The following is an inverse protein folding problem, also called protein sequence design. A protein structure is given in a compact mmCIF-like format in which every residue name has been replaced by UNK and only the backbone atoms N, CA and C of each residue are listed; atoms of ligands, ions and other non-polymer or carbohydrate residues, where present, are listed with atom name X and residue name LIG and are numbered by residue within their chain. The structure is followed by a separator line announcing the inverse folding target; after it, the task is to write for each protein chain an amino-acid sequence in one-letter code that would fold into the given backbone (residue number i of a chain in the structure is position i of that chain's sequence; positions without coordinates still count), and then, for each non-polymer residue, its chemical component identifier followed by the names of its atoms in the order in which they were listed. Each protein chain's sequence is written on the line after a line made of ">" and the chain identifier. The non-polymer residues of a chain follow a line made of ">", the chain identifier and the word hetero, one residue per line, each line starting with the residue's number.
data_IF_211084558679
#
_entry.id   IF_211084558679
#
_cell.length_a   1.000
_cell.length_b   1.000
_cell.length_c   1.000
_cell.angle_alpha   90.00
_cell.angle_beta   90.00
_cell.angle_gamma   90.00
#
_symmetry.space_group_name_H-M   'P 1'
#
loop_
_entity.id
_entity.type
_entity.pdbx_description
1 polymer ?
#
# COMPACT_ATOMS: atom_id res chain seq x y z
N UNK A 1 20.83 -5.99 -1.20
CA UNK A 1 20.27 -6.23 0.11
C UNK A 1 18.70 -6.85 -0.27
N UNK A 2 17.93 -8.22 0.26
CA UNK A 2 16.78 -8.58 0.21
C UNK A 2 15.90 -7.29 0.91
N UNK A 3 14.83 -7.21 0.12
CA UNK A 3 13.94 -6.22 0.44
C UNK A 3 12.37 -6.91 -0.32
N UNK A 4 11.47 -6.13 0.47
CA UNK A 4 10.04 -6.80 -0.06
C UNK A 4 9.22 -5.39 -0.02
N UNK A 5 8.10 -5.36 -0.74
CA UNK A 5 7.05 -4.43 -0.59
C UNK A 5 5.29 -5.28 0.07
N UNK A 6 4.58 -5.07 0.69
CA UNK A 6 3.37 -5.64 0.71
C UNK A 6 2.06 -4.91 0.07
N UNK A 7 1.79 -4.33 -1.08
CA UNK A 7 0.81 -4.02 -2.10
C UNK A 7 -0.39 -4.32 -1.19
N UNK A 8 -0.96 -3.82 -0.15
CA UNK A 8 -2.35 -4.56 0.78
C UNK A 8 -2.99 -3.46 0.22
N UNK A 9 -4.67 -3.00 -0.10
CA UNK A 9 -5.69 -2.70 0.35
C UNK A 9 -6.58 -2.73 1.27
N UNK A 10 -7.04 -2.13 1.33
CA UNK A 10 -8.29 -1.91 2.43
C UNK A 10 -9.69 -1.93 1.25
N UNK A 11 -10.28 -3.12 1.33
CA UNK A 11 -11.54 -3.14 1.04
C UNK A 11 -12.54 -3.08 1.75
N UNK A 12 -13.37 -1.81 1.69
CA UNK A 12 -14.11 -1.25 2.54
C UNK A 12 -12.83 -0.83 4.03
N UNK A 13 -13.50 -1.97 4.72
CA UNK A 13 -12.90 -1.94 6.29
C UNK A 13 -11.83 -2.78 6.69
N UNK A 14 -11.70 -4.20 5.64
CA UNK A 14 -10.77 -5.33 5.48
C UNK A 14 -9.96 -5.26 5.10
N UNK A 15 -8.44 -5.95 5.66
CA UNK A 15 -7.51 -5.72 4.84
C UNK A 15 -7.71 -6.62 3.64
N UNK A 16 -6.94 -6.59 2.49
CA UNK A 16 -6.33 -7.37 1.70
C UNK A 16 -5.17 -7.82 1.61
N UNK A 17 -4.10 -8.58 2.05
CA UNK A 17 -2.71 -8.39 2.59
C UNK A 17 -1.88 -9.52 2.12
N UNK A 18 -2.72 -10.01 0.65
CA UNK A 18 -1.98 -11.57 0.38
C UNK A 18 -0.70 -11.70 -0.39
N UNK A 19 -0.39 -10.80 -0.78
CA UNK A 19 0.40 -10.39 -1.90
C UNK A 19 1.84 -9.50 -1.41
N UNK A 20 2.88 -10.37 -1.94
CA UNK A 20 4.02 -9.70 -1.24
C UNK A 20 5.28 -9.25 -2.76
N UNK A 21 5.73 -8.54 -2.86
CA UNK A 21 6.70 -8.54 -3.86
C UNK A 21 8.21 -8.53 -3.11
N UNK A 22 8.90 -9.50 -3.23
CA UNK A 22 10.17 -9.13 -2.69
C UNK A 22 10.97 -9.21 -4.04
N UNK A 23 12.02 -8.37 -3.42
CA UNK A 23 13.74 -7.86 -4.57
C UNK A 23 14.97 -7.95 -4.05
N UNK A 24 15.60 -7.47 -4.90
CA UNK A 24 17.11 -7.82 -4.26
C UNK A 24 17.74 -6.18 -4.97
N UNK A 25 17.82 -4.95 -4.16
CA UNK A 25 18.86 -3.96 -4.26
C UNK A 25 20.42 -4.31 -4.60
N UNK A 26 21.18 -3.86 -5.64
CA UNK A 26 22.23 -3.59 -5.44
C UNK A 26 22.87 -2.39 -4.87
N UNK A 27 22.36 -1.13 -5.34
CA UNK A 27 22.44 0.02 -5.01
C UNK A 27 21.58 0.65 -4.02
N UNK A 28 21.42 0.67 -3.02
CA UNK A 28 20.87 1.18 -1.73
C UNK A 28 20.81 2.75 -1.34
N UNK A 29 21.13 3.48 -2.23
CA UNK A 29 21.26 4.46 -2.25
C UNK A 29 19.96 5.54 -2.78
N UNK A 30 19.54 4.55 -3.54
CA UNK A 30 17.95 5.07 -3.95
C UNK A 30 16.62 5.22 -2.81
N UNK A 31 16.87 4.81 -1.76
CA UNK A 31 16.23 4.23 -0.61
C UNK A 31 16.74 4.99 0.71
N UNK A 32 15.85 5.43 1.63
CA UNK A 32 15.97 5.58 3.09
C UNK A 32 15.41 4.02 4.04
N UNK A 33 15.84 3.29 4.56
CA UNK A 33 15.97 1.91 5.10
C UNK A 33 15.79 2.49 6.40
N UNK A 34 14.59 1.78 6.93
CA UNK A 34 14.08 1.75 8.18
C UNK A 34 14.21 0.42 8.92
N UNK A 35 15.03 0.38 10.14
CA UNK A 35 14.83 -1.08 10.99
C UNK A 35 14.05 -1.19 12.32
N UNK A 36 12.84 -2.15 11.77
CA UNK A 36 11.35 -2.66 12.90
C UNK A 36 12.08 -3.67 13.34
N UNK A 37 12.26 -4.62 14.32
CA UNK A 37 11.56 -6.00 14.96
C UNK A 37 12.77 -6.87 14.32
N UNK A 38 14.54 -6.13 14.02
CA UNK A 38 15.21 -6.92 13.55
C UNK A 38 14.94 -7.15 11.47
N UNK A 39 13.68 -6.73 10.92
CA UNK A 39 13.77 -6.50 9.50
C UNK A 39 13.94 -5.38 8.80
N UNK A 40 14.08 -4.97 7.80
CA UNK A 40 14.84 -3.76 7.12
C UNK A 40 13.65 -3.73 6.05
N UNK A 41 12.87 -2.05 6.02
CA UNK A 41 11.93 -2.29 5.53
C UNK A 41 12.27 -0.41 4.84
N UNK A 42 11.68 -0.43 3.47
CA UNK A 42 11.95 0.85 2.92
C UNK A 42 10.55 1.64 3.49
N UNK A 43 11.12 3.01 3.67
CA UNK A 43 10.41 3.76 4.56
C UNK A 43 10.37 4.97 3.41
N UNK A 44 11.32 5.22 2.35
CA UNK A 44 11.23 6.24 1.57
C UNK A 44 11.77 5.76 0.15
N UNK A 45 11.43 6.49 -1.14
CA UNK A 45 12.26 6.21 -2.23
C UNK A 45 13.18 7.54 -2.78
N UNK A 46 14.13 7.81 -2.63
CA UNK A 46 14.50 8.68 -2.96
C UNK A 46 14.50 9.30 -4.29
N UNK A 47 15.12 8.27 -5.40
CA UNK A 47 15.73 8.29 -6.88
C UNK A 47 14.87 6.79 -7.03
N UNK A 48 13.44 6.86 -8.08
CA UNK A 48 12.56 5.91 -8.67
C UNK A 48 13.39 5.34 -9.63
N UNK A 49 13.85 6.22 -10.62
CA UNK A 49 14.56 5.33 -11.65
C UNK A 49 16.04 4.58 -11.47
N UNK A 50 16.78 5.22 -10.05
CA UNK A 50 17.64 3.92 -9.45
C UNK A 50 17.34 2.79 -9.37
N UNK A 51 16.21 2.92 -8.54
CA UNK A 51 15.04 2.18 -7.73
C UNK A 51 15.41 0.89 -8.83
N UNK A 52 14.51 1.28 -9.90
CA UNK A 52 14.25 0.22 -11.22
C UNK A 52 15.22 -0.10 -11.64
N UNK A 53 16.21 0.09 -12.01
CA UNK A 53 17.63 -0.26 -12.29
C UNK A 53 18.57 -1.18 -11.45
N UNK A 54 18.49 -0.70 -10.05
CA UNK A 54 18.94 -1.65 -9.17
C UNK A 54 18.29 -2.45 -8.65
N UNK A 55 16.92 -2.79 -8.96
CA UNK A 55 15.81 -3.98 -8.28
C UNK A 55 16.17 -5.56 -9.19
N UNK A 56 16.54 -6.32 -8.81
CA UNK A 56 17.19 -7.39 -9.56
C UNK A 56 15.81 -8.61 -8.57
N UNK A 57 15.80 -9.70 -9.09
CA UNK A 57 15.31 -11.14 -8.54
C UNK A 57 13.99 -10.69 -8.03
N UNK A 58 12.95 -10.21 -8.80
CA UNK A 58 11.69 -9.20 -8.56
C UNK A 58 10.90 -10.71 -8.40
N UNK A 59 9.92 -11.11 -7.36
CA UNK A 59 9.33 -12.24 -7.37
C UNK A 59 8.33 -11.62 -6.53
N UNK A 60 7.06 -12.00 -7.03
CA UNK A 60 5.48 -11.78 -6.47
C UNK A 60 5.00 -12.84 -6.01
N UNK A 61 4.57 -13.24 -4.78
CA UNK A 61 4.24 -14.50 -4.06
C UNK A 61 2.28 -13.67 -3.46
N UNK A 62 1.64 -15.13 -3.36
CA UNK A 62 0.19 -14.88 -2.71
C UNK A 62 0.22 -15.59 -1.78
N UNK A 63 -0.02 -15.46 -0.84
CA UNK A 63 -0.01 -16.72 0.48
C UNK A 63 1.18 -17.28 0.80
N UNK A 64 2.56 -17.03 0.28
CA UNK A 64 3.73 -17.56 0.12
C UNK A 64 3.69 -18.55 -0.93
N UNK A 65 3.09 -18.61 -1.60
CA UNK A 65 3.69 -19.01 -2.91
C UNK A 65 3.70 -18.18 -3.91
N UNK A 66 4.85 -18.72 -4.83
CA UNK A 66 5.66 -17.80 -5.73
C UNK A 66 4.18 -17.93 -7.12
N UNK A 67 4.12 -16.75 -7.65
CA UNK A 67 3.06 -16.91 -8.83
C UNK A 67 3.91 -16.10 -9.96
N UNK A 68 4.47 -15.48 -9.89
CA UNK A 68 5.49 -14.01 -11.34
C UNK A 68 6.94 -14.09 -10.97
N UNK A 69 7.32 -14.03 -11.49
CA UNK A 69 8.90 -13.40 -11.84
C UNK A 69 8.92 -12.09 -12.72
N UNK A 70 9.55 -11.03 -11.83
CA UNK A 70 9.48 -9.57 -12.89
C UNK A 70 11.04 -9.33 -13.42
N UNK A 71 11.16 -8.68 -14.55
CA UNK A 71 12.27 -7.84 -14.97
C UNK A 71 12.20 -6.30 -14.28
N UNK A 72 11.22 -6.47 -13.67
CA UNK A 72 10.79 -4.71 -13.37
C UNK A 72 10.09 -4.64 -12.51
N UNK A 73 10.41 -3.69 -11.33
CA UNK A 73 9.18 -3.26 -10.19
C UNK A 73 8.48 -3.03 -10.50
N UNK A 74 8.37 -1.95 -11.21
CA UNK A 74 7.14 -0.72 -11.44
C UNK A 74 5.90 -2.13 -11.84
N UNK A 75 6.43 -3.07 -12.91
CA UNK A 75 5.58 -3.89 -13.25
C UNK A 75 5.09 -5.17 -12.61
N UNK A 76 5.69 -5.42 -11.77
CA UNK A 76 5.37 -6.41 -10.43
C UNK A 76 4.26 -5.59 -9.72
N UNK A 77 4.69 -4.14 -8.65
CA UNK A 77 3.67 -3.78 -8.22
C UNK A 77 2.75 -3.76 -9.13
N UNK A 78 2.05 -3.01 -9.97
CA UNK A 78 1.15 -2.91 -10.87
C UNK A 78 0.53 -4.11 -11.32
N UNK A 79 0.80 -5.47 -11.24
CA UNK A 79 0.47 -6.44 -11.13
C UNK A 79 -0.50 -6.65 -10.09
N UNK A 80 0.97 -6.46 -8.89
CA UNK A 80 0.38 -7.28 -7.26
C UNK A 80 -0.98 -6.16 -6.82
N UNK A 81 -0.66 -4.43 -7.42
CA UNK A 81 -2.24 -4.30 -7.04
C UNK A 81 -3.27 -4.35 -7.45
N UNK A 82 -3.24 -4.53 -9.05
CA UNK A 82 -4.37 -5.40 -9.83
C UNK A 82 -4.89 -6.09 -9.31
N UNK A 83 -4.15 -7.18 -8.99
CA UNK A 83 -4.83 -8.92 -8.57
C UNK A 83 -5.18 -7.96 -6.98
N UNK A 84 -4.80 -7.72 -6.07
CA UNK A 84 -4.97 -7.18 -4.66
C UNK A 84 -6.54 -6.00 -4.85
N UNK A 85 -6.66 -5.83 -5.90
CA UNK A 85 -7.98 -4.89 -6.27
C UNK A 85 -9.06 -5.55 -6.91
N UNK A 86 -8.53 -6.78 -7.37
CA UNK A 86 -9.56 -7.57 -8.11
C UNK A 86 -10.34 -8.55 -6.96
N UNK A 87 -9.11 -9.10 -6.49
CA UNK A 87 -9.81 -9.54 -4.78
C UNK A 87 -10.78 -9.10 -4.23
N UNK A 88 -10.43 -7.10 -4.07
CA UNK A 88 -11.28 -6.86 -3.39
C UNK A 88 -12.88 -6.93 -3.83
N UNK A 89 -12.68 -5.76 -5.07
CA UNK A 89 -13.49 -6.40 -6.03
C UNK A 89 -14.62 -7.74 -5.99
N UNK A 90 -14.41 -8.82 -5.73
CA UNK A 90 -14.49 -10.07 -5.63
C UNK A 90 -15.25 -10.42 -4.96
N UNK A 91 -14.87 -10.01 -3.86
CA UNK A 91 -15.95 -9.80 -2.29
C UNK A 91 -16.97 -8.71 -2.40
N UNK A 92 -17.02 -7.51 -3.13
CA UNK A 92 -17.95 -7.03 -3.08
C UNK A 92 -18.04 -5.67 -2.64
N UNK A 93 -16.47 -5.33 -2.52
CA UNK A 93 -15.83 -3.89 -1.49
C UNK A 93 -16.14 -2.94 -2.32
N UNK A 94 -16.44 -1.40 -2.07
CA UNK A 94 -17.33 -0.51 -2.12
C UNK A 94 -16.03 0.78 -2.69
N UNK A 95 -15.47 0.41 -1.40
CA UNK A 95 -14.02 1.33 -1.57
C UNK A 95 -12.88 0.55 -1.40
N UNK A 96 -12.20 0.87 -2.42
CA UNK A 96 -10.26 0.47 -2.33
C UNK A 96 -9.64 1.08 -2.55
N UNK A 97 -8.67 0.80 -1.38
CA UNK A 97 -7.61 2.07 -1.24
C UNK A 97 -6.43 1.38 -0.53
N UNK A 98 -5.16 1.52 -1.46
CA UNK A 98 -4.15 1.40 -0.95
C UNK A 98 -3.93 1.08 1.05
N UNK A 99 -3.13 0.06 1.45
CA UNK A 99 -2.48 0.43 2.80
C UNK A 99 -1.45 1.37 2.06
N UNK A 100 -1.26 1.98 4.10
CA UNK A 100 0.05 2.79 3.73
C UNK A 100 0.34 2.73 5.50
N UNK A 101 1.79 2.72 5.91
CA UNK A 101 2.50 2.25 6.81
C UNK A 101 3.63 1.35 6.67
N UNK A 102 3.96 0.57 7.55
CA UNK A 102 5.38 -0.12 7.45
C UNK A 102 5.30 -1.30 6.29
N UNK A 103 6.63 -1.54 6.02
CA UNK A 103 6.29 -2.59 4.72
C UNK A 103 5.51 -1.89 3.66
N UNK A 104 3.84 -1.50 3.22
CA UNK A 104 3.75 -1.03 2.33
C UNK A 104 4.32 0.12 1.49
N UNK A 105 4.24 -0.06 -0.28
CA UNK A 105 4.88 0.97 -0.74
C UNK A 105 4.85 2.58 -0.58
N UNK A 106 5.78 3.43 0.03
CA UNK A 106 5.63 4.33 -0.01
C UNK A 106 4.66 5.33 -0.65
N UNK A 107 4.31 6.36 -0.17
CA UNK A 107 2.56 6.92 -1.10
C UNK A 107 3.40 7.56 -2.61
N UNK A 108 4.97 8.14 -2.76
CA UNK A 108 5.24 8.14 -3.91
C UNK A 108 5.47 7.27 -4.70
N UNK A 109 5.64 6.09 -4.60
CA UNK A 109 5.00 4.83 -5.48
C UNK A 109 3.92 3.95 -5.70
N UNK A 110 3.35 4.33 -4.74
CA UNK A 110 1.68 3.93 -4.30
C UNK A 110 1.06 4.80 -6.20
N UNK A 111 1.57 6.64 -5.80
CA UNK A 111 1.09 7.23 -7.12
C UNK A 111 1.31 6.86 -8.30
N UNK A 112 2.48 5.90 -9.05
CA UNK A 112 3.11 5.50 -9.49
C UNK A 112 2.24 4.15 -10.22
N UNK A 113 2.15 3.11 -9.42
CA UNK A 113 1.68 1.91 -10.03
C UNK A 113 0.10 1.54 -9.61
N UNK A 114 -0.59 2.00 -8.45
CA UNK A 114 -1.76 1.96 -8.30
C UNK A 114 -2.71 2.15 -9.36
N UNK A 115 -3.79 1.14 -10.06
CA UNK A 115 -4.39 1.42 -10.99
C UNK A 115 -5.53 2.25 -11.06
N UNK A 116 -5.56 2.97 -9.90
CA UNK A 116 -6.79 3.78 -10.24
C UNK A 116 -6.45 5.32 -9.19
N UNK A 117 -6.89 6.56 -9.68
CA UNK A 117 -6.87 7.82 -8.81
C UNK A 117 -6.62 7.68 -7.47
N UNK A 118 -5.87 7.55 -6.73
CA UNK A 118 -6.38 8.00 -4.92
C UNK A 118 -6.83 8.71 -4.71
N UNK A 119 -7.59 9.29 -4.03
CA UNK A 119 -8.44 10.82 -3.21
C UNK A 119 -8.46 10.31 -1.72
N UNK A 120 -6.98 11.45 -1.55
CA UNK A 120 -6.89 11.08 -0.30
C UNK A 120 -7.80 12.46 0.33
N UNK A 121 -8.71 12.44 1.21
CA UNK A 121 -8.94 13.77 1.95
C UNK A 121 -8.12 14.71 2.37
N UNK A 122 -8.34 16.08 2.28
CA UNK A 122 -7.30 16.91 2.90
C UNK A 122 -7.45 16.64 4.58
N UNK A 123 -6.05 16.91 4.63
CA UNK A 123 -6.17 17.03 6.61
C UNK A 123 -6.84 18.42 6.49
N UNK A 124 -7.67 18.15 7.72
CA UNK A 124 -8.59 19.25 8.11
C UNK A 124 -7.60 20.52 8.35
N UNK A 125 -8.32 21.87 8.18
CA UNK A 125 -7.03 23.01 8.20
C UNK A 125 -7.59 23.28 10.00
N UNK A 126 -8.41 23.01 10.57
CA UNK A 126 -9.49 23.24 12.15
C UNK A 126 -9.39 21.84 12.50
N UNK A 127 -8.38 21.35 13.39
CA UNK A 127 -8.57 19.78 13.78
C UNK A 127 -9.94 19.47 14.85
N UNK A 128 -10.20 20.77 15.42
CA UNK A 128 -11.37 20.72 16.69
C UNK A 128 -12.47 20.68 16.10
N UNK A 129 -12.40 21.67 15.22
CA UNK A 129 -14.03 21.52 14.76
C UNK A 129 -14.02 19.97 13.77
N UNK A 130 -13.30 20.02 12.95
CA UNK A 130 -12.95 18.47 12.17
C UNK A 130 -13.77 17.09 13.72
N UNK A 131 -13.09 16.66 14.81
CA UNK A 131 -13.59 16.20 15.56
C UNK A 131 -14.85 16.63 16.28
N UNK A 132 -15.12 17.96 16.59
CA UNK A 132 -16.67 17.89 17.34
C UNK A 132 -17.43 17.41 16.07
N UNK A 133 -17.24 17.57 14.95
CA UNK A 133 -18.77 17.37 13.70
C UNK A 133 -18.32 15.45 13.61
N UNK A 134 -17.16 15.64 13.67
CA UNK A 134 -17.14 13.52 13.79
C UNK A 134 -17.98 13.10 14.59
N UNK A 135 -17.49 13.45 15.97
CA UNK A 135 -18.51 13.23 17.15
C UNK A 135 -19.81 13.02 17.30
N UNK A 136 -20.77 14.37 16.87
CA UNK A 136 -21.95 14.96 16.42
C UNK A 136 -22.39 13.54 15.47
N UNK A 137 -22.04 13.72 14.60
CA UNK A 137 -22.62 12.57 13.15
C UNK A 137 -22.49 11.62 13.77
N UNK A 138 -21.53 10.83 14.46
CA UNK A 138 -21.69 9.42 14.86
C UNK A 138 -22.68 9.25 16.15
N UNK A 139 -23.19 10.63 17.08
CA UNK A 139 -24.23 10.68 17.66
C UNK A 139 -25.80 10.73 16.96
N UNK A 140 -25.76 11.19 16.17
CA UNK A 140 -27.01 10.92 15.18
C UNK A 140 -27.00 9.76 14.51
N UNK A 141 -25.72 9.15 13.77
CA UNK A 141 -26.19 7.99 13.88
C UNK A 141 -26.36 6.35 14.81
N UNK A 142 -25.69 7.01 15.79
CA UNK A 142 -26.64 5.91 16.96
C UNK A 142 -27.75 6.23 17.69
N UNK A 143 -28.68 7.55 17.32
CA UNK A 143 -30.06 8.01 17.84
C UNK A 143 -30.53 8.13 16.17
N UNK A 144 -30.23 7.61 15.12
CA UNK A 144 -31.26 7.41 13.78
C UNK A 144 -31.10 5.21 13.59
N UNK A 145 -29.84 4.91 13.91
CA UNK A 145 -29.56 3.52 13.85
C UNK A 145 -29.90 2.67 14.95
N UNK A 146 -31.22 2.48 15.73
CA UNK A 146 -31.82 1.53 16.94
C UNK A 146 -33.10 0.92 16.01
N UNK A 147 -32.42 0.03 14.35
CA UNK A 147 -33.23 -1.10 14.55
C UNK A 147 -31.96 -2.05 13.68
#
# INVERSE_FOLDING_TARGET
>A
MELFFFPDVYADRELVDYYIVTFELEDLSCVEIMDLEGKHYIKEVLDWDLLRKSAKHIVLYELGDEIERFSDLEDALRTAYRLAYEEARRRGAKEIVPAMGVGNPPLSVINRVYPFSISLEPFPKNLDAYLEKLVRTLDIRKKTGGS
#
